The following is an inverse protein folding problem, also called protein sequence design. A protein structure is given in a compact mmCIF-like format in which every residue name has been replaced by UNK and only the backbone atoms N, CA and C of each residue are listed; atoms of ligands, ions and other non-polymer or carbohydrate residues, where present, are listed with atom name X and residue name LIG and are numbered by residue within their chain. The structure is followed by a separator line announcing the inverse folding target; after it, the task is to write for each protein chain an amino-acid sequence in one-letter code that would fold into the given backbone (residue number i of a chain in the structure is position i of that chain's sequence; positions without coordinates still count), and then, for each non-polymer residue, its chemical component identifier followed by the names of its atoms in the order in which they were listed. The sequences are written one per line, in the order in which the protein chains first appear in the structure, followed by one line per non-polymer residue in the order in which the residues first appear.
data_IF_086306915136
#
_entry.id   IF_086306915136
#
_cell.length_a   1.000
_cell.length_b   1.000
_cell.length_c   1.000
_cell.angle_alpha   90.00
_cell.angle_beta   90.00
_cell.angle_gamma   90.00
#
_symmetry.space_group_name_H-M   'P 1'
#
loop_
_entity.id
_entity.type
_entity.pdbx_description
1 polymer ?
#
# COMPACT_ATOMS: atom_id res chain seq x y z
N UNK A 1 10.45 -19.26 40.27
CA UNK A 1 10.77 -20.46 38.81
C UNK A 1 11.34 -19.47 37.61
N UNK A 2 12.67 -19.38 37.51
CA UNK A 2 13.09 -19.04 36.28
C UNK A 2 12.72 -19.13 35.31
N UNK A 3 11.83 -18.64 34.11
CA UNK A 3 11.40 -19.29 32.92
C UNK A 3 12.36 -19.69 32.15
N UNK A 4 12.43 -20.77 31.35
CA UNK A 4 13.80 -20.94 30.57
C UNK A 4 14.22 -19.89 28.79
N UNK A 5 15.04 -19.65 28.62
CA UNK A 5 15.26 -19.29 27.72
C UNK A 5 14.10 -19.48 25.91
N UNK A 6 13.76 -21.35 26.42
CA UNK A 6 13.42 -21.50 25.13
C UNK A 6 11.63 -21.55 25.53
N UNK A 7 11.55 -21.42 27.07
CA UNK A 7 9.65 -21.41 27.15
C UNK A 7 9.76 -19.76 26.93
N UNK A 8 10.63 -18.95 26.86
CA UNK A 8 10.23 -17.56 26.42
C UNK A 8 9.87 -17.51 25.48
N UNK A 9 10.83 -17.82 23.92
CA UNK A 9 10.85 -18.30 22.81
C UNK A 9 9.73 -18.69 22.37
N UNK A 10 9.32 -19.63 22.70
CA UNK A 10 7.65 -21.00 22.79
C UNK A 10 6.58 -19.71 22.85
N UNK A 11 6.75 -19.13 23.98
CA UNK A 11 5.44 -18.40 24.67
C UNK A 11 5.37 -17.23 23.61
N UNK A 12 6.76 -16.34 22.97
CA UNK A 12 6.31 -15.32 22.24
C UNK A 12 5.89 -15.77 20.84
N UNK A 13 6.37 -17.03 20.24
CA UNK A 13 5.77 -17.61 19.12
C UNK A 13 4.28 -17.79 18.92
N UNK A 14 4.22 -18.05 20.59
CA UNK A 14 2.73 -18.50 20.47
C UNK A 14 1.66 -17.22 20.13
N UNK A 15 1.90 -16.48 21.12
CA UNK A 15 1.60 -15.01 21.23
C UNK A 15 1.25 -14.34 19.34
N UNK A 16 2.52 -14.70 18.81
CA UNK A 16 2.63 -13.96 17.71
C UNK A 16 2.02 -15.01 16.57
N UNK A 17 1.72 -16.35 16.57
CA UNK A 17 0.55 -17.14 15.77
C UNK A 17 -0.97 -16.83 15.97
N UNK A 18 -1.14 -16.06 17.14
CA UNK A 18 -2.46 -16.11 17.79
C UNK A 18 -2.75 -14.85 17.12
N UNK A 19 -1.71 -13.51 17.11
CA UNK A 19 -2.04 -12.23 16.41
C UNK A 19 -2.42 -12.14 15.32
N UNK A 20 -1.31 -13.07 14.55
CA UNK A 20 -1.59 -13.30 12.95
C UNK A 20 -2.60 -13.93 12.11
N UNK A 21 -3.65 -15.20 13.17
CA UNK A 21 -4.45 -15.55 12.87
C UNK A 21 -6.23 -14.97 12.17
N UNK A 22 -5.79 -13.74 12.39
CA UNK A 22 -7.08 -13.05 11.32
C UNK A 22 -6.58 -12.07 10.30
N UNK A 23 -5.11 -11.93 10.68
CA UNK A 23 -4.63 -11.31 9.21
C UNK A 23 -5.11 -12.10 7.94
N UNK A 24 -5.38 -10.81 6.86
CA UNK A 24 -5.77 -11.02 5.50
C UNK A 24 -4.84 -10.44 4.45
N UNK A 25 -4.99 -11.05 3.30
CA UNK A 25 -3.85 -10.57 2.52
C UNK A 25 -4.22 -9.25 2.21
N UNK A 26 -5.53 -8.71 2.11
CA UNK A 26 -6.30 -7.52 1.99
C UNK A 26 -5.35 -6.49 3.32
N UNK A 27 -4.86 -6.90 4.33
CA UNK A 27 -4.83 -5.96 5.30
C UNK A 27 -3.55 -5.07 5.37
N UNK A 28 -2.85 -4.54 5.44
CA UNK A 28 -1.67 -3.40 4.91
C UNK A 28 -0.65 -4.17 5.94
N UNK A 29 -0.64 -4.48 6.85
CA UNK A 29 0.37 -5.17 7.63
C UNK A 29 1.18 -6.81 6.77
N UNK A 30 -0.04 -7.30 6.45
CA UNK A 30 -0.14 -8.85 5.73
C UNK A 30 0.73 -8.75 4.19
N UNK A 31 -0.24 -7.64 3.32
CA UNK A 31 0.13 -7.35 2.29
C UNK A 31 1.77 -6.71 2.18
N UNK A 32 2.71 -6.15 3.24
CA UNK A 32 4.11 -5.68 2.68
C UNK A 32 4.72 -7.10 2.67
N UNK A 33 4.15 -8.13 3.91
CA UNK A 33 4.78 -9.97 3.44
C UNK A 33 4.61 -10.17 2.96
N UNK A 34 3.30 -10.07 1.96
CA UNK A 34 2.65 -11.44 1.05
C UNK A 34 3.48 -10.74 -0.21
N UNK A 35 4.02 -9.75 -0.72
CA UNK A 35 4.71 -9.53 -1.96
C UNK A 35 6.32 -9.41 -2.09
N UNK A 36 6.80 -9.51 -0.29
CA UNK A 36 7.83 -8.85 -0.05
C UNK A 36 8.73 -9.82 -0.94
N UNK A 37 9.40 -9.93 -2.17
CA UNK A 37 10.58 -10.59 -2.64
C UNK A 37 9.79 -11.62 -3.33
N UNK A 38 8.61 -11.24 -3.37
CA UNK A 38 7.35 -12.67 -4.34
C UNK A 38 7.17 -11.65 -5.87
N UNK A 39 8.17 -11.96 -6.60
CA UNK A 39 7.77 -11.43 -7.85
C UNK A 39 6.75 -12.60 -8.53
N UNK A 40 6.72 -13.65 -8.40
CA UNK A 40 5.38 -14.06 -8.82
C UNK A 40 4.41 -14.28 -8.36
N UNK A 41 4.33 -13.89 -7.33
CA UNK A 41 3.09 -13.44 -6.62
C UNK A 41 2.24 -11.91 -7.48
N UNK A 42 3.26 -11.52 -7.18
CA UNK A 42 2.69 -10.10 -8.36
C UNK A 42 2.92 -10.41 -9.39
N UNK A 43 3.55 -10.82 -10.28
CA UNK A 43 3.10 -11.20 -11.58
C UNK A 43 1.53 -11.93 -12.01
N UNK A 44 1.02 -12.58 -10.73
CA UNK A 44 0.12 -13.40 -10.83
C UNK A 44 -1.14 -12.31 -10.63
N UNK A 45 -0.95 -11.20 -9.66
CA UNK A 45 -1.99 -10.83 -9.54
C UNK A 45 -1.80 -9.45 -10.42
N UNK A 46 -1.50 -8.77 -11.00
CA UNK A 46 -1.34 -8.01 -11.86
C UNK A 46 -1.77 -8.33 -13.45
N UNK A 47 -1.61 -9.84 -13.76
CA UNK A 47 -1.94 -10.39 -14.68
C UNK A 47 -3.26 -10.42 -14.60
N UNK A 48 -3.81 -11.31 -13.40
CA UNK A 48 -5.23 -11.18 -13.59
C UNK A 48 -5.78 -9.60 -13.42
N UNK A 49 -5.30 -9.02 -12.72
CA UNK A 49 -6.06 -7.00 -12.56
C UNK A 49 -5.83 -6.38 -14.09
N UNK A 50 -4.85 -6.58 -14.77
CA UNK A 50 -4.78 -5.96 -16.04
C UNK A 50 -5.61 -6.86 -17.13
N UNK A 51 -5.70 -7.94 -17.29
CA UNK A 51 -5.91 -9.00 -18.15
C UNK A 51 -4.58 -9.19 -19.08
N UNK A 52 -3.54 -8.88 -19.18
CA UNK A 52 -2.25 -8.99 -19.81
C UNK A 52 -1.84 -10.28 -19.49
N UNK A 53 -2.28 -11.31 -19.82
CA UNK A 53 -1.60 -12.89 -20.02
C UNK A 53 -0.45 -13.05 -20.33
N UNK A 54 0.62 -12.29 -20.52
CA UNK A 54 1.67 -12.42 -21.05
C UNK A 54 2.84 -11.73 -20.53
N UNK A 55 2.23 -10.74 -19.33
CA UNK A 55 2.75 -9.57 -18.48
C UNK A 55 4.00 -10.49 -17.62
N UNK A 56 5.24 -9.81 -18.04
CA UNK A 56 6.18 -10.50 -16.84
C UNK A 56 6.74 -9.44 -16.13
N UNK A 57 6.81 -9.79 -14.87
CA UNK A 57 7.35 -8.98 -14.04
C UNK A 57 8.89 -8.86 -13.45
N UNK A 58 9.56 -8.34 -13.71
CA UNK A 58 11.28 -8.05 -13.93
C UNK A 58 11.31 -7.51 -12.10
N UNK A 59 10.68 -6.60 -11.63
CA UNK A 59 11.67 -5.80 -10.37
C UNK A 59 9.94 -5.73 -9.94
N UNK A 60 9.93 -6.06 -8.31
CA UNK A 60 8.76 -5.88 -7.53
C UNK A 60 9.99 -5.63 -6.12
N UNK A 61 9.15 -4.47 -5.50
CA UNK A 61 9.66 -3.71 -4.32
C UNK A 61 8.31 -3.06 -3.69
N UNK A 62 8.63 -3.80 -2.22
CA UNK A 62 7.43 -3.51 -1.42
C UNK A 62 8.04 -1.98 -0.51
N UNK A 63 6.97 -1.04 0.09
CA UNK A 63 7.12 -0.07 0.50
C UNK A 63 8.49 0.76 -0.06
N UNK A 64 8.24 1.07 -1.16
CA UNK A 64 9.07 2.13 -2.08
C UNK A 64 8.93 4.11 -1.99
N UNK A 65 9.75 4.43 -1.08
CA UNK A 65 9.94 5.70 -0.99
C UNK A 65 10.19 6.39 -2.68
N UNK A 66 9.13 7.39 -2.62
CA UNK A 66 9.42 8.05 -4.24
C UNK A 66 9.69 8.82 -3.48
N UNK A 67 10.91 9.61 -4.50
CA UNK A 67 11.65 10.88 -4.75
C UNK A 67 11.23 11.67 -4.58
N UNK A 68 11.34 13.02 -3.39
CA UNK A 68 10.89 14.24 -3.40
C UNK A 68 10.93 15.39 -4.10
N UNK A 69 10.22 16.23 -4.60
CA UNK A 69 10.30 17.70 -5.10
C UNK A 69 10.88 18.62 -4.03
N UNK A 70 11.58 19.49 -3.35
CA UNK A 70 11.71 19.60 -2.48
C UNK A 70 10.86 20.42 -2.00
N UNK A 71 10.15 20.39 -0.69
CA UNK A 71 8.96 20.69 0.03
C UNK A 71 7.52 19.93 -0.57
N UNK A 72 7.63 18.73 -1.28
CA UNK A 72 6.42 17.91 -1.80
C UNK A 72 5.97 16.88 -0.72
N UNK A 73 4.81 16.45 -0.82
CA UNK A 73 4.00 15.97 0.11
C UNK A 73 4.67 14.44 -0.61
N UNK A 74 5.42 13.16 -0.01
CA UNK A 74 5.83 12.01 -0.03
C UNK A 74 4.98 10.97 -0.54
N UNK A 75 5.27 10.35 -1.50
CA UNK A 75 4.78 8.77 -1.11
C UNK A 75 5.30 7.25 -0.78
N UNK A 76 4.81 6.13 -0.69
CA UNK A 76 5.41 5.26 0.18
C UNK A 76 5.01 4.43 -0.75
N UNK A 77 4.65 3.97 -1.43
CA UNK A 77 3.69 2.79 -2.54
C UNK A 77 4.52 1.51 -1.66
N UNK A 78 2.81 1.15 -1.64
CA UNK A 78 2.69 -0.31 -1.36
C UNK A 78 3.44 -1.41 -1.69
N UNK A 79 3.41 -1.91 -3.22
CA UNK A 79 3.63 -2.55 -4.16
C UNK A 79 4.23 -1.75 -5.06
N UNK A 80 5.55 -1.52 -5.83
CA UNK A 80 5.77 -1.02 -6.90
C UNK A 80 6.45 -2.38 -7.70
N UNK A 81 6.12 -2.49 -9.14
CA UNK A 81 6.48 -3.21 -10.28
C UNK A 81 6.88 -2.71 -11.62
N UNK A 82 7.96 -3.70 -12.49
CA UNK A 82 8.63 -3.29 -13.64
C UNK A 82 8.55 -4.32 -14.19
N UNK A 83 7.60 -4.07 -15.68
CA UNK A 83 7.78 -5.36 -16.28
C UNK A 83 8.65 -5.40 -17.41
N UNK A 84 8.76 -6.60 -18.11
CA UNK A 84 9.94 -6.53 -19.18
C UNK A 84 10.25 -6.14 -20.30
N UNK A 85 8.62 -4.60 -20.48
CA UNK A 85 8.90 -3.74 -21.80
C UNK A 85 9.05 -2.63 -20.70
N UNK A 86 9.57 -2.31 -19.67
CA UNK A 86 9.97 -0.79 -18.71
C UNK A 86 8.80 -0.42 -18.02
N UNK A 87 7.44 -0.49 -18.27
CA UNK A 87 5.75 -0.49 -18.09
C UNK A 87 5.96 -0.37 -16.22
N UNK A 88 5.47 0.68 -15.55
CA UNK A 88 5.67 0.62 -14.49
C UNK A 88 4.01 0.67 -13.65
N UNK A 89 4.10 -0.26 -12.30
CA UNK A 89 3.22 -0.81 -11.71
C UNK A 89 3.11 -0.27 -10.69
N UNK A 90 2.16 -0.01 -9.68
CA UNK A 90 2.06 0.78 -8.41
C UNK A 90 0.95 0.05 -7.87
N UNK A 91 0.61 -0.41 -6.91
CA UNK A 91 -0.43 -1.47 -6.34
C UNK A 91 -0.51 -1.24 -5.09
N UNK A 92 -1.52 -0.67 -4.73
CA UNK A 92 -2.24 0.43 -3.63
C UNK A 92 -3.13 -0.65 -2.95
N UNK A 93 -3.38 -1.05 -1.71
CA UNK A 93 -4.56 -1.87 -0.72
C UNK A 93 -4.95 -0.49 -0.23
N UNK A 94 -6.01 0.15 -0.16
CA UNK A 94 -6.86 0.39 0.63
C UNK A 94 -8.17 0.56 1.39
N UNK A 95 -8.56 0.33 2.53
CA UNK A 95 -9.19 0.59 3.50
C UNK A 95 -10.49 1.60 3.12
N UNK A 96 -11.74 1.30 2.64
CA UNK A 96 -12.78 2.53 2.10
C UNK A 96 -12.09 3.49 1.16
N UNK A 97 -12.83 4.38 0.50
CA UNK A 97 -13.12 5.27 -0.68
C UNK A 97 -12.26 6.63 -0.18
N UNK A 98 -11.84 6.96 1.15
CA UNK A 98 -11.10 7.76 1.44
C UNK A 98 -9.65 7.78 1.13
N UNK A 99 -9.18 6.44 1.19
CA UNK A 99 -7.88 6.36 1.22
C UNK A 99 -7.19 5.96 -0.69
N UNK A 100 -8.76 6.16 -1.50
CA UNK A 100 -8.50 5.47 -2.85
C UNK A 100 -9.34 7.00 -3.55
N UNK A 101 -8.85 8.28 -3.47
CA UNK A 101 -9.58 9.08 -3.90
C UNK A 101 -8.92 9.60 -5.27
N UNK A 102 -9.86 9.89 -6.11
CA UNK A 102 -9.61 10.61 -7.68
C UNK A 102 -8.00 11.36 -7.37
N UNK A 103 -7.56 12.39 -6.55
CA UNK A 103 -6.70 13.52 -6.30
C UNK A 103 -5.35 12.39 -5.88
N UNK A 104 -6.16 11.63 -4.85
CA UNK A 104 -4.62 11.07 -4.45
C UNK A 104 -4.19 9.58 -5.68
N UNK A 105 -5.15 9.16 -6.27
CA UNK A 105 -4.61 8.41 -7.17
C UNK A 105 -3.77 9.81 -9.06
N UNK A 106 -4.31 10.32 -9.11
CA UNK A 106 -3.68 11.50 -9.53
C UNK A 106 -2.06 12.04 -9.56
N UNK A 107 -2.25 11.95 -7.97
CA UNK A 107 -0.78 12.42 -7.18
C UNK A 107 0.57 11.62 -7.28
N UNK A 108 -0.24 9.99 -7.27
CA UNK A 108 0.72 8.74 -7.36
C UNK A 108 1.11 8.82 -8.96
N UNK A 109 0.45 8.70 -9.96
CA UNK A 109 0.63 9.05 -11.40
C UNK A 109 1.67 9.84 -11.57
N UNK A 110 1.46 11.04 -11.07
CA UNK A 110 2.26 12.50 -11.48
C UNK A 110 3.99 12.29 -10.56
N UNK A 111 3.74 11.28 -9.76
CA UNK A 111 4.52 11.16 -8.97
C UNK A 111 5.91 9.66 -9.52
N UNK A 112 5.34 8.90 -10.04
CA UNK A 112 5.27 8.04 -10.99
C UNK A 112 6.46 8.20 -12.25
N UNK A 113 5.44 9.36 -13.04
CA UNK A 113 6.57 10.38 -14.19
C UNK A 113 7.83 10.76 -13.66
N UNK A 114 7.79 11.59 -12.44
CA UNK A 114 8.96 12.24 -11.76
C UNK A 114 9.93 11.49 -11.77
N UNK A 115 9.37 10.02 -11.30
CA UNK A 115 10.43 9.07 -10.63
C UNK A 115 10.80 8.45 -11.94
N UNK A 116 10.38 8.24 -13.09
CA UNK A 116 11.13 8.00 -14.56
C UNK A 116 11.13 8.29 -15.27
N UNK A 117 11.17 10.14 -15.40
CA UNK A 117 12.00 10.56 -16.46
C UNK A 117 12.87 11.50 -15.45
N UNK A 118 14.20 11.49 -16.22
CA UNK A 118 15.51 12.38 -15.72
C UNK A 118 15.74 13.63 -16.41
N UNK A 119 16.06 14.41 -15.87
CA UNK A 119 16.52 15.71 -16.83
C UNK A 119 17.32 15.37 -17.95
N UNK A 120 17.33 16.08 -19.48
CA UNK A 120 17.56 15.14 -20.75
C UNK A 120 16.86 14.48 -21.54
N UNK A 121 15.86 13.81 -20.67
CA UNK A 121 15.26 13.03 -21.33
C UNK A 121 13.97 13.52 -22.28
N UNK A 122 13.56 12.79 -23.25
CA UNK A 122 12.23 13.54 -23.83
C UNK A 122 11.14 13.22 -23.38
N UNK A 123 10.35 14.05 -23.53
CA UNK A 123 8.70 13.02 -22.81
C UNK A 123 7.75 12.06 -23.45
N UNK A 124 8.70 11.12 -24.52
CA UNK A 124 7.97 10.62 -25.24
C UNK A 124 8.95 9.22 -24.80
N UNK A 125 9.56 9.20 -24.01
CA UNK A 125 10.21 8.30 -23.19
C UNK A 125 9.55 8.00 -21.60
N UNK A 126 8.66 8.16 -21.41
CA UNK A 126 8.08 8.24 -20.10
C UNK A 126 7.41 6.89 -20.39
N UNK A 127 7.47 5.69 -19.37
CA UNK A 127 6.61 4.53 -19.43
C UNK A 127 4.91 4.58 -19.36
N UNK A 128 4.39 3.73 -19.89
CA UNK A 128 3.38 3.20 -19.70
C UNK A 128 3.42 3.14 -18.08
N UNK A 129 2.33 4.11 -17.15
CA UNK A 129 2.06 3.73 -15.73
C UNK A 129 0.67 3.40 -15.55
N UNK A 130 0.62 2.22 -14.49
CA UNK A 130 -0.40 1.72 -13.80
C UNK A 130 -0.22 2.23 -12.50
N UNK A 131 -1.80 2.68 -12.11
CA UNK A 131 -1.94 3.37 -10.55
C UNK A 131 -3.32 2.05 -10.40
N UNK A 132 -3.39 1.04 -9.57
CA UNK A 132 -4.02 0.06 -9.29
C UNK A 132 -4.21 0.43 -7.81
N UNK A 133 -5.85 0.56 -7.25
CA UNK A 133 -5.99 0.60 -6.35
C UNK A 133 -6.89 -0.40 -5.83
N UNK A 134 -6.53 -1.50 -4.89
CA UNK A 134 -7.43 -2.43 -4.37
C UNK A 134 -8.35 -1.84 -3.36
N UNK A 135 -9.48 -1.77 -3.09
CA UNK A 135 -10.29 -1.48 -2.39
C UNK A 135 -11.21 -2.25 -1.43
N UNK A 136 -11.55 -2.42 -0.57
CA UNK A 136 -11.89 -3.32 0.46
C UNK A 136 -13.88 -3.01 0.45
N UNK A 137 -13.92 -1.89 -0.80
CA UNK A 137 -15.40 -2.10 -0.64
C UNK A 137 -16.03 -1.56 -2.28
N UNK A 138 -16.92 -1.79 -2.64
CA UNK A 138 -16.96 -1.04 -3.93
C UNK A 138 -17.30 0.25 -4.02
N UNK A 139 -16.28 0.98 -4.32
CA UNK A 139 -15.97 3.17 -4.49
C UNK A 139 -17.02 3.10 -5.43
N UNK A 140 -17.82 2.62 -6.58
CA UNK A 140 -18.71 2.77 -7.49
C UNK A 140 -19.85 2.32 -7.48
N UNK A 141 -19.97 1.17 -6.54
CA UNK A 141 -21.61 0.82 -6.09
C UNK A 141 -22.21 -0.10 -7.29
N UNK A 142 -21.28 -0.36 -8.25
CA UNK A 142 -22.05 -1.04 -9.53
C UNK A 142 -21.66 -2.73 -9.87
N UNK A 143 -21.07 -3.50 -8.66
CA UNK A 143 -21.09 -4.39 -8.54
C UNK A 143 -20.09 -4.91 -9.78
N UNK A 144 -19.51 -3.77 -10.71
CA UNK A 144 -18.35 -4.20 -11.41
C UNK A 144 -17.11 -4.57 -10.29
N UNK A 145 -16.22 -5.55 -11.26
CA UNK A 145 -14.64 -6.48 -10.62
C UNK A 145 -13.74 -5.29 -10.48
N UNK A 146 -13.78 -4.67 -11.28
CA UNK A 146 -12.52 -3.59 -11.90
C UNK A 146 -12.77 -2.20 -12.71
N UNK A 147 -12.80 -0.72 -12.09
CA UNK A 147 -13.32 0.49 -13.14
C UNK A 147 -12.10 0.88 -13.26
N UNK A 148 -11.81 0.69 -14.65
CA UNK A 148 -10.77 1.33 -15.16
C UNK A 148 -10.92 2.82 -15.35
N UNK A 149 -10.10 3.69 -15.26
CA UNK A 149 -10.15 5.38 -15.47
C UNK A 149 -8.99 5.87 -16.62
N UNK A 150 -9.75 6.49 -17.53
CA UNK A 150 -9.00 6.85 -18.65
C UNK A 150 -9.48 8.29 -19.02
N UNK A 151 -8.16 9.07 -19.30
CA UNK A 151 -8.39 10.43 -20.13
C UNK A 151 -9.28 10.04 -21.60
N UNK A 152 -10.23 11.39 -21.58
CA UNK A 152 -11.02 11.24 -22.65
C UNK A 152 -10.73 12.57 -23.82
N UNK A 153 -10.72 12.95 -24.98
CA UNK A 153 -10.49 13.92 -25.58
C UNK A 153 -12.56 14.37 -25.54
N UNK A 154 -12.92 15.22 -25.10
CA UNK A 154 -14.44 15.20 -24.55
C UNK A 154 -15.06 15.90 -26.45
N UNK A 155 -13.98 16.72 -27.11
CA UNK A 155 -14.61 17.03 -28.24
C UNK A 155 -14.62 15.51 -29.65
N UNK A 156 -13.77 14.72 -29.33
CA UNK A 156 -13.61 13.47 -30.04
C UNK A 156 -14.41 12.33 -29.90
N UNK A 157 -14.53 12.07 -27.75
CA UNK A 157 -14.86 11.16 -27.83
C UNK A 157 -14.16 10.35 -27.67
N UNK A 158 -12.41 10.38 -27.82
CA UNK A 158 -11.87 9.18 -28.30
C UNK A 158 -10.46 8.85 -26.74
N UNK A 159 -10.11 8.67 -26.21
CA UNK A 159 -9.32 8.47 -25.90
C UNK A 159 -7.83 8.74 -25.74
N UNK A 160 -7.87 9.47 -24.46
CA UNK A 160 -6.07 10.43 -24.69
C UNK A 160 -5.07 10.00 -25.43
N UNK A 161 -4.53 8.29 -24.57
CA UNK A 161 -3.77 8.06 -25.42
C UNK A 161 -2.39 8.41 -24.85
N UNK A 162 -2.19 8.62 -23.63
CA UNK A 162 -1.15 9.16 -22.79
C UNK A 162 -0.11 8.41 -22.32
N UNK A 163 -0.42 7.04 -22.05
CA UNK A 163 -0.17 6.05 -21.12
C UNK A 163 -0.03 5.66 -19.53
N UNK A 164 -0.95 6.81 -18.96
CA UNK A 164 -1.39 6.35 -17.86
C UNK A 164 -2.70 5.97 -17.54
N UNK A 165 -2.92 4.74 -16.74
CA UNK A 165 -3.92 3.58 -16.55
C UNK A 165 -3.89 3.96 -15.14
N UNK A 166 -5.35 4.19 -14.68
CA UNK A 166 -5.58 4.09 -12.96
C UNK A 166 -6.71 2.96 -13.08
N UNK A 167 -6.85 2.01 -12.15
CA UNK A 167 -7.58 1.05 -12.19
C UNK A 167 -8.09 1.03 -10.70
N UNK A 168 -9.37 1.07 -10.05
CA UNK A 168 -9.86 0.75 -8.82
C UNK A 168 -10.47 -0.31 -9.12
N UNK A 169 -9.88 -1.65 -8.21
CA UNK A 169 -10.17 -3.06 -8.18
C UNK A 169 -11.33 -3.07 -7.26
N UNK A 170 -12.56 -3.75 -7.09
CA UNK A 170 -13.53 -4.05 -6.38
C UNK A 170 -13.68 -5.22 -4.80
N UNK A 171 -12.67 -4.88 -4.02
CA UNK A 171 -12.76 -6.12 -2.74
C UNK A 171 -13.68 -6.58 -2.45
N UNK A 172 -14.81 -6.25 -2.71
CA UNK A 172 -16.07 -6.94 -2.11
C UNK A 172 -16.67 -8.03 -3.31
N UNK A 173 -15.90 -7.78 -4.74
CA UNK A 173 -16.19 -8.74 -5.81
C UNK A 173 -15.82 -10.17 -5.65
N UNK A 174 -17.21 -10.77 -5.73
CA UNK A 174 -17.27 -12.78 -5.59
C UNK A 174 -17.30 -13.28 -6.67
N UNK A 175 -17.82 -12.63 -8.12
CA UNK A 175 -18.00 -13.32 -8.99
C UNK A 175 -16.97 -14.58 -9.44
N UNK A 176 -17.48 -15.71 -10.89
CA UNK A 176 -16.84 -16.61 -10.96
C UNK A 176 -15.71 -16.51 -11.63
N UNK A 177 -15.34 -15.15 -11.71
CA UNK A 177 -13.85 -15.16 -12.54
C UNK A 177 -12.68 -14.89 -11.78
N UNK A 178 -11.24 -14.74 -12.29
CA UNK A 178 -10.07 -15.05 -11.70
C UNK A 178 -9.98 -13.49 -11.31
N UNK A 179 -10.52 -12.33 -11.47
CA UNK A 179 -10.36 -11.40 -10.15
C UNK A 179 -11.64 -11.88 -9.42
N UNK A 180 -12.72 -12.27 -9.38
CA UNK A 180 -13.43 -12.80 -7.99
C UNK A 180 -12.83 -13.89 -7.14
N UNK A 181 -11.80 -14.81 -7.77
CA UNK A 181 -11.21 -15.53 -6.88
C UNK A 181 -10.16 -14.58 -6.13
N UNK A 182 -9.48 -13.87 -6.85
CA UNK A 182 -7.99 -13.21 -6.39
C UNK A 182 -9.12 -12.47 -5.08
N UNK A 183 -9.66 -11.78 -5.67
CA UNK A 183 -10.93 -11.01 -3.88
C UNK A 183 -10.91 -12.03 -3.27
N UNK A 184 -11.76 -12.87 -3.61
CA UNK A 184 -11.58 -13.63 -2.38
C UNK A 184 -10.51 -14.22 -1.82
N UNK A 185 -9.70 -14.83 -1.90
CA UNK A 185 -8.45 -14.60 -1.73
C UNK A 185 -7.57 -13.39 -0.62
N UNK A 186 -7.86 -12.39 -1.10
CA UNK A 186 -7.41 -11.23 -0.30
C UNK A 186 -8.33 -11.30 0.78
N UNK A 187 -9.29 -11.46 0.99
CA UNK A 187 -10.15 -11.93 1.98
C UNK A 187 -10.15 -12.37 3.00
N UNK A 188 -9.47 -13.95 2.79
CA UNK A 188 -9.32 -15.35 3.24
C UNK A 188 -7.81 -15.30 4.50
N UNK A 189 -8.41 -15.50 5.80
CA UNK A 189 -7.71 -15.60 6.62
C UNK A 189 -7.25 -17.22 6.73
N UNK A 190 -7.70 -18.15 6.12
CA UNK A 190 -6.73 -19.33 6.02
C UNK A 190 -6.40 -19.49 4.53
N UNK A 191 -5.50 -20.46 4.41
CA UNK A 191 -4.51 -20.34 3.25
C UNK A 191 -5.19 -21.76 2.67
N UNK A 192 -6.14 -22.67 3.28
CA UNK A 192 -6.98 -24.01 2.80
C UNK A 192 -7.94 -23.69 2.61
N UNK A 193 -8.45 -21.79 2.58
CA UNK A 193 -9.58 -21.59 1.93
C UNK A 193 -9.58 -21.03 0.67
N UNK A 194 -8.32 -20.82 -0.23
CA UNK A 194 -8.11 -19.97 -0.77
C UNK A 194 -7.54 -20.71 -2.20
N UNK A 195 -7.87 -20.06 -3.35
CA UNK A 195 -8.39 -20.71 -4.92
C UNK A 195 -7.07 -20.87 -5.52
N UNK A 196 -6.20 -19.56 -5.51
CA UNK A 196 -5.32 -19.52 -5.77
C UNK A 196 -3.87 -20.30 -5.36
N UNK A 197 -3.37 -21.05 -6.08
CA UNK A 197 -2.27 -21.73 -5.35
C UNK A 197 -0.66 -20.56 -4.62
N UNK A 198 -0.38 -20.03 -5.63
CA UNK A 198 0.78 -19.09 -5.42
C UNK A 198 0.14 -17.94 -3.87
N UNK A 199 -1.16 -17.75 -3.63
CA UNK A 199 -1.73 -17.08 -2.99
C UNK A 199 -1.33 -17.86 -1.35
N UNK A 200 -2.11 -19.45 -1.65
CA UNK A 200 -2.71 -20.42 -1.00
C UNK A 200 -1.09 -20.64 0.08
N UNK A 201 -0.05 -20.98 -0.94
CA UNK A 201 1.68 -21.20 -0.38
C UNK A 201 2.03 -20.34 -0.10
N UNK A 202 1.99 -18.73 -0.64
CA UNK A 202 2.73 -17.83 0.38
C UNK A 202 2.01 -17.38 1.43
N UNK A 203 0.90 -17.07 1.93
CA UNK A 203 0.47 -16.97 2.63
C UNK A 203 0.36 -18.31 4.16
N UNK A 204 0.68 -19.67 3.74
CA UNK A 204 0.57 -20.59 4.44
C UNK A 204 2.06 -20.24 5.38
N UNK A 205 3.52 -20.05 4.28
CA UNK A 205 4.57 -19.56 4.78
C UNK A 205 4.41 -18.45 5.91
N UNK A 206 3.76 -17.56 5.64
CA UNK A 206 3.63 -16.35 6.33
C UNK A 206 2.96 -16.70 7.98
N UNK A 207 1.91 -17.59 7.93
CA UNK A 207 0.91 -17.75 9.18
C UNK A 207 1.72 -18.90 9.92
N UNK A 208 2.56 -19.92 9.17
CA UNK A 208 2.84 -21.55 9.81
C UNK A 208 4.29 -21.32 9.64
N UNK A 209 5.07 -20.82 9.02
CA UNK A 209 6.74 -21.32 9.06
C UNK A 209 7.17 -20.01 10.06
N UNK A 210 7.63 -21.08 10.53
CA UNK A 210 8.35 -19.95 12.10
C UNK A 210 9.33 -18.61 11.43
N UNK A 211 10.15 -18.64 10.68
CA UNK A 211 10.58 -17.46 9.94
C UNK A 211 9.50 -16.59 9.37
N UNK A 212 8.59 -17.27 8.56
CA UNK A 212 7.38 -16.14 7.81
C UNK A 212 6.52 -15.59 8.93
N UNK A 213 6.43 -16.30 9.80
CA UNK A 213 5.68 -15.72 11.38
C UNK A 213 6.78 -14.45 12.16
N UNK A 214 7.22 -14.72 12.62
CA UNK A 214 8.39 -14.10 12.75
C UNK A 214 8.97 -12.63 11.73
N UNK A 215 8.77 -12.48 10.42
CA UNK A 215 8.97 -11.54 9.37
C UNK A 215 7.29 -10.58 9.56
N UNK A 216 5.91 -11.75 9.79
CA UNK A 216 4.98 -11.04 9.73
C UNK A 216 5.30 -9.93 11.21
N UNK A 217 5.44 -10.86 12.34
CA UNK A 217 5.15 -9.90 13.47
C UNK A 217 5.87 -8.67 13.80
N UNK A 218 6.95 -8.81 12.75
CA UNK A 218 7.94 -7.86 12.86
C UNK A 218 7.68 -6.40 12.63
N UNK A 219 6.93 -6.48 11.45
CA UNK A 219 6.04 -6.07 10.85
C UNK A 219 4.81 -4.65 11.17
N UNK A 220 3.91 -5.83 11.93
CA UNK A 220 3.02 -5.68 12.97
C UNK A 220 3.66 -5.18 13.78
N UNK A 221 4.68 -4.89 14.58
CA UNK A 221 5.28 -4.56 15.56
C UNK A 221 5.87 -2.74 15.30
N UNK A 222 6.20 -2.74 13.91
CA UNK A 222 7.12 -1.67 13.26
C UNK A 222 5.71 -0.90 12.81
N UNK A 223 4.51 -1.59 12.15
CA UNK A 223 3.58 -0.57 11.78
C UNK A 223 2.54 0.04 13.05
N UNK A 224 2.88 -0.70 14.43
CA UNK A 224 1.76 -0.35 15.82
C UNK A 224 2.80 0.37 16.50
N UNK A 225 3.89 0.28 15.84
CA UNK A 225 4.80 1.47 16.89
C UNK A 225 4.86 3.08 16.29
N UNK A 226 4.83 3.02 14.80
CA UNK A 226 4.71 4.03 13.80
C UNK A 226 2.98 4.97 14.25
N UNK A 227 1.90 3.88 14.23
CA UNK A 227 0.93 4.67 14.76
C UNK A 227 0.79 4.91 15.52
N UNK A 228 0.95 4.22 16.78
CA UNK A 228 1.36 4.87 18.21
C UNK A 228 2.07 6.47 18.56
N UNK A 229 3.37 6.41 17.98
CA UNK A 229 4.11 7.80 17.46
C UNK A 229 3.76 8.76 16.61
N UNK A 230 2.46 8.51 15.47
CA UNK A 230 2.14 9.00 15.00
C UNK A 230 0.59 9.94 16.07
N UNK A 231 0.01 8.59 16.77
CA UNK A 231 -1.19 9.51 17.60
C UNK A 231 -0.39 10.06 18.61
N UNK A 232 0.71 10.00 19.09
CA UNK A 232 1.10 10.63 20.08
C UNK A 232 1.60 12.11 19.61
N UNK A 233 2.46 12.52 18.30
CA UNK A 233 2.23 14.13 17.86
C UNK A 233 1.51 14.21 17.68
N UNK A 234 0.36 13.75 17.41
CA UNK A 234 -1.02 14.52 17.05
C UNK A 234 -1.64 14.49 17.92
N UNK A 235 -1.83 14.55 19.43
CA UNK A 235 -2.46 14.56 20.83
C UNK A 235 -1.47 15.68 21.18
N UNK A 236 -0.46 15.91 21.03
CA UNK A 236 -0.05 16.92 21.60
C UNK A 236 0.08 18.17 20.82
N UNK A 237 0.26 18.02 19.36
CA UNK A 237 -0.31 19.50 18.62
C UNK A 237 -1.94 19.36 19.32
N UNK A 238 -2.99 18.81 19.37
CA UNK A 238 -4.07 19.26 19.30
C UNK A 238 -4.51 20.10 20.99
N UNK A 239 -3.30 19.55 22.10
CA UNK A 239 -3.03 19.86 23.19
C UNK A 239 -2.92 20.97 23.40
N UNK A 240 -1.42 21.75 22.52
CA UNK A 240 -0.95 22.79 22.57
C UNK A 240 -1.91 23.71 21.86
N UNK A 241 -2.83 23.31 20.46
CA UNK A 241 -3.86 24.41 20.10
C UNK A 241 -4.67 24.81 21.14
N UNK A 242 -5.74 23.47 21.53
CA UNK A 242 -6.50 23.86 22.95
C UNK A 242 -5.57 25.03 23.59
N UNK A 243 -4.25 25.26 24.28
CA UNK A 243 -3.58 26.21 24.83
C UNK A 243 -3.55 27.49 24.52
N UNK A 244 -3.84 27.51 23.00
CA UNK A 244 -4.07 28.98 22.07
C UNK A 244 -2.49 29.20 21.72
N UNK A 245 -1.47 28.16 21.42
CA UNK A 245 -0.31 28.29 20.93
C UNK A 245 -0.19 28.27 19.84
N UNK A 246 0.50 29.10 18.71
CA UNK A 246 0.80 28.80 17.94
C UNK A 246 1.37 28.16 16.90
N UNK A 247 1.24 27.80 15.49
CA UNK A 247 1.80 26.52 15.38
C UNK A 247 3.38 26.76 14.78
N UNK A 248 3.96 27.93 14.97
CA UNK A 248 5.36 28.22 14.87
C UNK A 248 5.89 27.77 16.11
N UNK A 249 5.50 28.22 17.47
CA UNK A 249 5.65 27.58 18.68
C UNK A 249 5.08 26.58 18.57
N UNK A 250 4.39 25.42 18.16
CA UNK A 250 4.17 24.35 18.25
C UNK A 250 4.99 22.97 17.38
N UNK A 251 5.43 23.57 16.42
CA UNK A 251 6.52 23.28 15.30
C UNK A 251 7.94 23.01 16.24
N UNK A 252 8.69 24.22 16.57
CA UNK A 252 9.77 23.68 18.00
C UNK A 252 9.37 22.99 19.07
N UNK A 253 8.34 22.84 19.64
CA UNK A 253 8.26 21.77 20.68
C UNK A 253 7.76 20.94 20.39
N UNK A 254 7.12 20.15 19.17
CA UNK A 254 7.22 18.87 18.86
C UNK A 254 8.10 18.17 18.30
N UNK A 255 9.24 19.24 17.23
CA UNK A 255 10.46 18.91 17.12
C UNK A 255 11.41 18.16 18.58
N UNK A 256 11.54 19.02 19.15
CA UNK A 256 12.07 19.09 20.47
C UNK A 256 11.61 17.83 21.37
N UNK A 257 10.93 17.40 21.49
CA UNK A 257 9.84 16.09 22.43
C UNK A 257 9.94 15.04 21.86
N UNK A 258 9.86 14.86 20.42
CA UNK A 258 9.82 13.72 19.36
C UNK A 258 10.84 13.77 18.46
N UNK A 259 12.01 14.64 18.73
CA UNK A 259 13.11 14.07 17.84
C UNK A 259 12.53 14.30 15.98
N UNK A 260 11.99 15.40 16.16
CA UNK A 260 11.45 15.35 14.25
C UNK A 260 12.68 16.61 13.71
N UNK A 261 12.54 16.39 12.18
CA UNK A 261 13.19 17.22 11.65
C UNK A 261 12.52 18.43 11.68
N UNK A 262 12.53 19.78 11.30
CA UNK A 262 11.57 20.46 10.66
C UNK A 262 10.39 20.52 9.79
N UNK A 263 11.30 19.72 8.81
CA UNK A 263 10.54 19.37 7.81
C UNK A 263 9.33 18.15 8.15
N UNK A 264 9.24 17.62 9.22
CA UNK A 264 8.57 16.25 9.45
C UNK A 264 7.41 16.97 10.07
N UNK A 265 8.23 18.06 11.55
CA UNK A 265 6.95 18.64 12.20
C UNK A 265 6.10 19.66 12.06
N UNK A 266 6.54 20.20 10.49
CA UNK A 266 5.80 20.74 9.47
C UNK A 266 4.47 20.39 9.09
N UNK A 267 4.97 19.06 8.69
CA UNK A 267 4.09 18.24 7.93
C UNK A 267 3.25 17.78 8.82
N UNK A 268 3.25 17.43 9.93
CA UNK A 268 2.47 17.12 11.12
C UNK A 268 1.12 18.31 11.01
N UNK A 269 1.98 19.66 12.01
CA UNK A 269 1.49 20.47 12.57
C UNK A 269 0.05 21.64 11.22
N UNK A 270 0.33 21.25 9.54
CA UNK A 270 -0.12 21.39 8.59
C UNK A 270 -1.30 20.27 8.05
N UNK A 271 -0.81 18.91 8.55
CA UNK A 271 -1.85 18.11 8.47
C UNK A 271 -3.11 18.10 8.88
N UNK A 272 -4.48 18.48 7.72
CA UNK A 272 -5.75 18.43 8.14
C UNK A 272 -5.98 16.93 8.59
N UNK A 273 -6.59 17.28 9.85
CA UNK A 273 -7.52 15.44 10.67
C UNK A 273 -8.48 16.38 10.81
N UNK A 274 -9.10 15.32 9.92
CA UNK A 274 -10.20 14.63 9.87
C UNK A 274 -11.23 14.22 11.51
N UNK A 275 -11.38 15.14 12.77
CA UNK A 275 -12.21 14.54 13.83
C UNK A 275 -13.15 13.71 13.98
#
# INVERSE_FOLDING_TARGET
MIETEQGILKREYEEDLQRLQDLRPIDDEFMRCLFKDNIPLAELVLRIITGKRDLIITECETQKDMKRLAGARSICLDAYGTDSIGKKYDLEIQKGEEGASPHRARYHSSVLDIENLNAGQEFEELPDTYVIFIVDEDVYGKGEPIYPIERINLVTGKPFEDGEHILYVNGEYRGESEIGMLMHDFNCTDADDMYLDLMAERTRYLKENQEGVKNVSKIVDEISKNREFRASVRTAIATYRECNIDDSTIIERIMERFDLSNEAATGYVNEKWSA
#
